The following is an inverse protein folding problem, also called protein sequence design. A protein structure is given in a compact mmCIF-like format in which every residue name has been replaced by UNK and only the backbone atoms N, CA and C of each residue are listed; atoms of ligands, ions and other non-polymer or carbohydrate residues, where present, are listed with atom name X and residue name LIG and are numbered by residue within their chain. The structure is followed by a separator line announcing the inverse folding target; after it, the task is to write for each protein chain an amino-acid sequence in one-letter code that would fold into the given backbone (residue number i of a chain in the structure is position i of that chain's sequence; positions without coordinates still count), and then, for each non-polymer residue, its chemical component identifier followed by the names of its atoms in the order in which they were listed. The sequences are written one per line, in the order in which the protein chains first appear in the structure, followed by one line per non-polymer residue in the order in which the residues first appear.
data_IF_240605971033
#
_entry.id   IF_240605971033
#
_cell.length_a   1.000
_cell.length_b   1.000
_cell.length_c   1.000
_cell.angle_alpha   90.00
_cell.angle_beta   90.00
_cell.angle_gamma   90.00
#
_symmetry.space_group_name_H-M   'P 1'
#
loop_
_entity.id
_entity.type
_entity.pdbx_description
1 polymer ?
#
# COMPACT_ATOMS: atom_id res chain seq x y z
N UNK A 1 -18.46 11.18 9.73
CA UNK A 1 -17.95 9.56 10.45
C UNK A 1 -16.61 9.44 11.28
N UNK A 2 -16.35 9.45 12.15
CA UNK A 2 -15.12 9.01 12.95
C UNK A 2 -14.47 7.99 11.95
N UNK A 3 -13.26 8.13 11.34
CA UNK A 3 -12.61 6.41 10.98
C UNK A 3 -12.08 6.23 12.28
N UNK A 4 -12.69 4.96 12.78
CA UNK A 4 -12.12 3.95 13.67
C UNK A 4 -10.77 3.51 12.90
N UNK A 5 -9.62 4.16 13.61
CA UNK A 5 -8.42 3.66 12.95
C UNK A 5 -7.98 2.35 13.71
N UNK A 6 -7.81 1.12 13.44
CA UNK A 6 -7.40 0.30 13.92
C UNK A 6 -5.90 0.26 13.72
N UNK A 7 -4.87 0.67 14.72
CA UNK A 7 -3.40 0.91 14.86
C UNK A 7 -2.85 -0.35 15.18
N UNK A 8 -3.47 -1.27 15.55
CA UNK A 8 -2.86 -2.90 15.65
C UNK A 8 -3.84 -3.83 15.30
N UNK A 9 -4.01 -4.67 14.40
CA UNK A 9 -5.19 -6.00 14.90
C UNK A 9 -4.06 -6.35 16.08
N UNK A 10 -4.87 -6.50 17.17
CA UNK A 10 -4.10 -7.38 18.49
C UNK A 10 -3.93 -9.08 17.50
N UNK A 11 -4.44 -9.15 16.62
CA UNK A 11 -4.06 -10.64 15.47
C UNK A 11 -3.47 -10.18 14.55
N UNK A 12 -2.46 -10.99 14.03
CA UNK A 12 -2.42 -11.09 12.40
C UNK A 12 -3.78 -10.93 11.11
N UNK A 13 -3.81 -10.18 11.08
CA UNK A 13 -4.73 -10.46 9.74
C UNK A 13 -4.59 -11.50 8.36
N UNK A 14 -3.52 -11.63 8.53
CA UNK A 14 -2.99 -13.02 7.19
C UNK A 14 -2.39 -14.11 7.80
N UNK A 15 -2.24 -15.15 7.96
CA UNK A 15 -1.77 -16.44 8.58
C UNK A 15 -0.54 -15.84 9.17
N UNK A 16 0.71 -15.35 8.26
CA UNK A 16 1.99 -15.28 8.69
C UNK A 16 2.19 -14.06 9.42
N UNK A 17 1.18 -12.88 9.14
CA UNK A 17 1.35 -11.44 9.98
C UNK A 17 -0.01 -10.83 9.14
N UNK A 18 0.48 -9.71 8.89
CA UNK A 18 -0.21 -8.72 8.16
C UNK A 18 -0.54 -8.75 6.76
N UNK A 19 -1.77 -8.93 6.33
CA UNK A 19 -2.48 -8.21 4.85
C UNK A 19 -1.94 -7.02 4.52
N UNK A 20 -1.08 -7.05 3.28
CA UNK A 20 -0.53 -5.71 2.59
C UNK A 20 -1.57 -5.08 2.14
N UNK A 21 -2.48 -3.99 1.59
CA UNK A 21 -2.77 -3.52 0.02
C UNK A 21 -1.57 -2.85 -0.05
N UNK A 22 -1.44 -3.04 -1.20
CA UNK A 22 -0.26 -1.90 -1.96
C UNK A 22 -1.24 -1.28 -3.40
N UNK A 23 -0.88 -0.10 -3.14
CA UNK A 23 -1.69 1.16 -4.31
C UNK A 23 -0.22 1.56 -4.96
N UNK A 24 0.69 1.21 -4.82
CA UNK A 24 1.81 2.15 -5.30
C UNK A 24 2.76 1.70 -5.58
N UNK A 25 4.06 1.61 -5.81
CA UNK A 25 5.20 1.00 -6.73
C UNK A 25 5.33 -0.40 -5.72
N UNK A 26 5.11 -0.68 -4.99
CA UNK A 26 4.79 -2.13 -4.52
C UNK A 26 3.74 -2.96 -4.99
N UNK A 27 2.84 -2.52 -5.78
CA UNK A 27 1.85 -3.33 -6.69
C UNK A 27 3.30 -4.18 -7.54
N UNK A 28 4.42 -3.87 -7.46
CA UNK A 28 5.08 -4.81 -8.20
C UNK A 28 5.76 -6.25 -7.08
N UNK A 29 5.31 -7.20 -7.70
CA UNK A 29 5.67 -8.72 -6.86
C UNK A 29 7.49 -8.29 -6.81
N UNK A 30 8.14 -8.34 -8.11
CA UNK A 30 9.39 -7.98 -8.24
C UNK A 30 10.42 -6.85 -6.71
N UNK A 31 9.20 -5.65 -7.18
CA UNK A 31 9.48 -5.03 -5.89
C UNK A 31 9.68 -5.15 -4.79
N UNK A 32 8.50 -5.79 -3.99
CA UNK A 32 7.87 -6.87 -3.09
C UNK A 32 9.08 -7.78 -2.59
N UNK A 33 9.61 -8.61 -3.55
CA UNK A 33 10.88 -9.39 -3.06
C UNK A 33 12.10 -8.70 -2.84
N UNK A 34 12.31 -7.61 -3.50
CA UNK A 34 13.43 -6.99 -3.32
C UNK A 34 13.41 -6.30 -2.02
N UNK A 35 12.28 -5.67 -1.74
CA UNK A 35 12.22 -4.87 -0.11
C UNK A 35 12.20 -6.51 0.86
N UNK A 36 11.34 -7.06 0.74
CA UNK A 36 11.12 -7.92 1.35
C UNK A 36 12.08 -9.28 1.64
N UNK A 37 13.05 -9.06 2.70
CA UNK A 37 14.47 -9.75 2.51
C UNK A 37 14.29 -11.18 4.05
N UNK A 38 13.35 -10.59 4.82
CA UNK A 38 13.38 -11.81 5.59
C UNK A 38 12.56 -13.02 4.99
N UNK A 39 11.24 -13.35 4.29
CA UNK A 39 10.69 -14.33 3.89
C UNK A 39 10.18 -13.55 2.55
N UNK A 40 11.29 -13.31 1.67
CA UNK A 40 10.77 -12.85 0.03
C UNK A 40 9.69 -13.42 -0.66
N UNK A 41 10.11 -14.93 -0.74
CA UNK A 41 9.23 -15.72 -1.13
C UNK A 41 7.83 -16.23 -1.01
N UNK A 42 7.75 -15.80 0.03
CA UNK A 42 6.92 -15.39 0.58
C UNK A 42 5.76 -14.68 0.49
N UNK A 43 6.78 -13.16 1.38
CA UNK A 43 5.72 -11.85 1.40
C UNK A 43 5.61 -11.11 0.41
N UNK A 44 6.42 -11.44 -0.84
CA UNK A 44 6.03 -10.85 -2.59
C UNK A 44 5.61 -11.95 -3.09
N UNK A 45 4.59 -12.94 -2.85
CA UNK A 45 3.74 -13.73 -3.34
C UNK A 45 2.53 -13.13 -3.50
N UNK A 46 1.85 -12.34 -4.26
CA UNK A 46 0.45 -11.88 -4.63
C UNK A 46 -0.82 -12.90 -3.93
N UNK A 47 -1.69 -12.67 -2.96
CA UNK A 47 -2.66 -13.43 -3.18
C UNK A 47 -3.63 -13.06 -3.80
N UNK A 48 -4.19 -11.89 -3.96
CA UNK A 48 -5.29 -11.53 -4.98
C UNK A 48 -4.77 -10.09 -5.19
N UNK A 49 -5.77 -9.37 -5.98
CA UNK A 49 -6.18 -8.13 -6.22
C UNK A 49 -7.56 -7.87 -5.36
N UNK A 50 -7.46 -6.00 -5.18
CA UNK A 50 -8.47 -5.80 -4.59
C UNK A 50 -8.64 -4.43 -4.97
N UNK A 51 -10.00 -4.33 -4.44
CA UNK A 51 -10.45 -2.43 -4.26
C UNK A 51 -10.78 -2.40 -3.31
N UNK A 52 -10.41 -0.73 -3.15
CA UNK A 52 -10.44 -0.07 -1.87
C UNK A 52 -11.96 1.02 -2.03
N UNK A 53 -12.94 0.96 -1.35
CA UNK A 53 -14.20 1.55 -2.08
C UNK A 53 -13.99 2.78 -1.04
N UNK A 54 -14.43 3.85 -1.69
CA UNK A 54 -14.85 5.24 -0.96
C UNK A 54 -13.22 6.04 -0.99
N UNK A 55 -12.34 5.80 -1.56
CA UNK A 55 -11.03 5.93 -1.45
C UNK A 55 -10.36 6.33 -3.01
N UNK A 56 -9.29 7.70 -3.08
CA UNK A 56 -9.25 7.64 -4.45
C UNK A 56 -7.69 8.17 -4.32
N UNK A 57 -6.84 7.31 -5.18
CA UNK A 57 -5.43 6.78 -5.64
C UNK A 57 -5.12 8.77 -6.34
N UNK A 58 -3.80 9.34 -5.79
CA UNK A 58 -3.56 10.24 -6.90
C UNK A 58 -1.61 10.39 -6.38
N UNK A 59 -1.06 11.09 -7.45
CA UNK A 59 0.63 11.17 -6.52
C UNK A 59 0.25 12.55 -5.59
N UNK A 60 0.95 12.57 -4.90
CA UNK A 60 1.45 13.66 -3.49
C UNK A 60 2.08 14.82 -4.29
N UNK A 61 2.54 15.30 -2.97
CA UNK A 61 3.06 16.87 -3.02
C UNK A 61 4.44 16.29 -3.07
N UNK A 62 4.73 14.85 -2.64
CA UNK A 62 5.94 14.19 -2.82
C UNK A 62 6.11 13.67 -4.09
N UNK A 63 5.47 13.63 -4.80
CA UNK A 63 5.85 12.93 -5.94
C UNK A 63 5.52 11.39 -6.10
N UNK A 64 4.84 10.78 -5.02
CA UNK A 64 4.66 9.21 -4.83
C UNK A 64 3.41 9.46 -4.92
N UNK A 65 3.17 8.15 -5.23
CA UNK A 65 1.58 7.14 -4.82
C UNK A 65 1.26 7.82 -3.41
N UNK A 66 -0.16 8.03 -3.31
CA UNK A 66 -0.95 8.33 -2.46
C UNK A 66 -2.48 8.21 -2.03
N UNK A 67 -3.13 7.62 -1.05
CA UNK A 67 -4.26 7.36 -0.90
C UNK A 67 -5.06 8.49 0.24
N UNK A 68 -6.38 8.43 -0.26
CA UNK A 68 -7.28 9.79 0.84
C UNK A 68 -8.66 9.16 0.88
N UNK A 69 -9.22 8.89 1.92
CA UNK A 69 -11.23 9.01 1.97
C UNK A 69 -11.21 9.93 0.85
N UNK A 70 -12.69 9.76 0.27
CA UNK A 70 -13.44 10.34 -0.37
C UNK A 70 -14.84 10.37 0.54
N UNK A 71 -15.64 11.45 0.02
CA UNK A 71 -17.67 11.41 0.48
C UNK A 71 -17.96 10.80 -0.92
N UNK A 72 -17.54 10.36 -1.88
CA UNK A 72 -17.79 9.72 -3.25
C UNK A 72 -17.84 8.25 -3.35
N UNK A 73 -19.07 7.48 -3.35
CA UNK A 73 -19.19 6.00 -3.34
C UNK A 73 -18.80 5.47 -4.48
N UNK A 74 -18.37 5.85 -5.49
CA UNK A 74 -17.85 5.74 -7.23
C UNK A 74 -16.36 5.86 -7.13
N UNK A 75 -15.59 6.52 -5.89
CA UNK A 75 -14.20 6.47 -5.48
C UNK A 75 -13.48 5.29 -5.54
N UNK A 76 -12.80 4.41 -6.25
CA UNK A 76 -11.92 3.27 -5.51
C UNK A 76 -10.39 3.22 -6.41
N UNK A 77 -9.80 2.60 -5.42
CA UNK A 77 -8.24 2.75 -5.42
C UNK A 77 -8.26 0.58 -5.82
N UNK A 78 -7.86 0.44 -6.38
CA UNK A 78 -7.27 -0.95 -7.15
C UNK A 78 -5.69 -1.29 -6.54
N UNK A 79 -5.37 -2.58 -5.53
CA UNK A 79 -4.27 -2.70 -5.28
C UNK A 79 -4.20 -4.25 -5.52
N UNK A 80 -2.64 -4.59 -5.14
CA UNK A 80 -2.31 -5.82 -4.71
C UNK A 80 -2.18 -6.06 -2.92
N UNK A 81 -2.79 -7.30 -3.26
CA UNK A 81 -2.50 -8.24 -1.65
C UNK A 81 -1.58 -9.03 -1.56
N UNK A 82 -0.98 -8.95 -0.47
CA UNK A 82 0.26 -9.77 0.19
C UNK A 82 0.05 -9.92 1.60
N UNK A 83 0.42 -11.26 1.77
CA UNK A 83 0.60 -11.41 3.15
C UNK A 83 2.19 -11.54 3.81
N UNK A 84 2.18 -10.69 4.40
CA UNK A 84 3.95 -10.50 5.07
C UNK A 84 3.71 -11.38 6.76
N UNK A 85 5.20 -11.52 6.68
CA UNK A 85 5.82 -12.06 7.87
C UNK A 85 5.94 -10.45 8.58
N UNK A 86 5.88 -10.81 10.13
CA UNK A 86 6.02 -9.71 11.18
C UNK A 86 7.45 -8.77 10.65
N UNK A 87 8.94 -9.73 10.25
CA UNK A 87 10.06 -9.24 9.46
C UNK A 87 10.06 -8.57 8.83
N UNK A 88 9.30 -8.76 7.59
CA UNK A 88 9.32 -7.71 6.27
C UNK A 88 8.27 -6.79 6.18
N UNK A 89 7.38 -6.73 7.22
CA UNK A 89 6.48 -5.59 7.83
C UNK A 89 7.03 -4.32 8.03
N UNK A 90 8.16 -5.10 9.20
CA UNK A 90 9.04 -3.56 10.27
C UNK A 90 10.61 -3.59 8.70
N UNK A 91 10.33 -4.52 7.92
CA UNK A 91 11.10 -3.98 7.01
C UNK A 91 10.79 -2.98 5.72
N UNK A 92 9.45 -2.82 5.74
CA UNK A 92 8.71 -2.17 4.97
C UNK A 92 8.58 -1.11 6.11
N UNK A 93 8.34 -0.61 7.15
CA UNK A 93 7.70 0.22 7.99
C UNK A 93 9.08 1.48 7.63
N UNK A 94 10.70 0.66 7.46
CA UNK A 94 11.63 1.60 7.57
C UNK A 94 11.65 2.07 6.33
N UNK A 95 10.94 1.44 4.77
CA UNK A 95 11.07 1.97 3.54
C UNK A 95 9.79 3.20 3.53
N UNK A 96 8.87 3.18 4.07
CA UNK A 96 7.81 3.65 3.99
C UNK A 96 8.10 5.14 5.37
N UNK A 97 8.94 4.80 6.18
CA UNK A 97 9.28 5.89 7.04
C UNK A 97 8.21 5.66 8.04
N UNK A 98 7.85 5.11 8.83
CA UNK A 98 7.08 5.23 9.54
C UNK A 98 7.62 5.48 11.06
N UNK A 99 6.40 6.65 11.99
CA UNK A 99 7.47 6.62 13.07
C UNK A 99 7.38 6.06 14.22
N UNK A 100 8.11 6.00 14.48
CA UNK A 100 8.65 4.53 15.36
C UNK A 100 8.28 5.07 17.25
N UNK A 101 8.34 6.17 17.15
CA UNK A 101 7.91 6.90 18.51
C UNK A 101 6.74 7.06 18.74
N UNK A 102 5.56 6.35 17.79
CA UNK A 102 4.16 6.38 18.45
C UNK A 102 3.90 5.31 19.31
N UNK A 103 3.06 5.82 20.16
CA UNK A 103 2.87 4.80 21.04
C UNK A 103 1.90 3.64 20.68
N UNK A 104 1.90 2.59 20.84
CA UNK A 104 1.02 1.59 20.77
C UNK A 104 -0.26 1.97 20.74
N UNK A 105 -1.29 1.71 20.14
CA UNK A 105 -2.34 1.90 20.19
C UNK A 105 -3.25 0.75 20.79
N UNK A 106 -4.45 1.48 21.61
CA UNK A 106 -5.01 0.39 22.39
C UNK A 106 -6.49 0.60 21.44
N UNK A 107 -7.32 -0.62 21.83
CA UNK A 107 -8.66 -0.77 21.21
C UNK A 107 -9.40 0.78 20.97
N UNK A 108 -9.49 1.68 22.05
CA UNK A 108 -9.62 2.88 22.00
C UNK A 108 -9.56 3.80 21.04
N UNK A 109 -7.90 3.63 20.14
CA UNK A 109 -7.14 4.74 19.65
C UNK A 109 -5.63 4.73 20.15
N UNK A 110 -5.00 5.71 19.88
CA UNK A 110 -3.57 5.79 20.76
C UNK A 110 -4.16 6.62 21.93
N UNK A 111 -3.46 4.99 22.73
CA UNK A 111 -4.08 5.24 24.26
C UNK A 111 -2.72 5.91 24.39
N UNK A 112 -2.94 7.20 24.69
CA UNK A 112 -2.45 8.52 25.93
C UNK A 112 -2.47 9.53 25.83
N UNK A 113 -2.29 10.64 27.00
CA UNK A 113 -1.99 12.32 26.75
C UNK A 113 -0.96 12.54 26.17
N UNK A 114 -0.71 11.73 25.08
CA UNK A 114 0.33 12.56 23.93
C UNK A 114 -0.71 13.33 22.73
N UNK A 115 -0.46 14.49 22.77
CA UNK A 115 -0.98 15.52 21.50
C UNK A 115 -0.44 15.37 20.52
N UNK A 116 -0.35 14.56 18.82
CA UNK A 116 0.19 14.31 18.07
C UNK A 116 -0.39 15.39 17.11
N UNK A 117 0.13 15.99 16.27
CA UNK A 117 -0.78 16.46 14.90
C UNK A 117 -1.58 16.08 14.19
N UNK A 118 -0.76 14.50 13.89
CA UNK A 118 -1.71 13.54 13.10
C UNK A 118 -1.06 12.25 13.85
N UNK A 119 -1.70 10.93 13.70
CA UNK A 119 -1.45 9.60 14.08
C UNK A 119 0.00 9.26 13.21
N UNK A 120 0.38 10.05 11.97
CA UNK A 120 1.77 9.53 11.44
C UNK A 120 2.62 10.74 12.35
N UNK A 121 2.14 11.49 12.69
CA UNK A 121 3.71 12.18 13.99
C UNK A 121 4.85 12.52 12.68
N UNK A 122 6.17 12.41 12.95
CA UNK A 122 7.02 12.60 12.33
C UNK A 122 7.38 11.95 11.28
N UNK A 123 6.72 10.60 10.90
CA UNK A 123 6.86 9.91 10.03
C UNK A 123 6.64 10.55 8.43
N UNK A 124 7.08 9.60 7.39
CA UNK A 124 6.51 9.92 5.97
C UNK A 124 5.28 9.23 5.30
N UNK A 125 4.65 8.47 6.08
CA UNK A 125 3.69 7.30 5.94
C UNK A 125 3.15 7.06 7.61
N UNK A 126 1.60 7.20 7.31
CA UNK A 126 1.02 6.31 8.33
C UNK A 126 0.60 4.99 8.63
N UNK A 127 0.73 4.17 9.36
CA UNK A 127 -0.07 2.55 9.19
C UNK A 127 -1.56 2.82 9.65
N UNK A 128 -2.28 1.79 8.99
CA UNK A 128 -3.75 2.54 8.76
C UNK A 128 -4.00 0.83 8.20
N UNK A 129 -5.42 0.39 8.93
CA UNK A 129 -5.70 -0.67 8.64
C UNK A 129 -6.99 -0.55 7.90
N UNK A 130 -7.27 -0.88 6.34
CA UNK A 130 -8.56 -0.20 5.18
C UNK A 130 -9.27 -1.97 4.79
N UNK A 131 -10.47 -1.67 5.40
CA UNK A 131 -11.48 -2.34 4.48
C UNK A 131 -11.17 -2.57 3.58
N UNK A 132 -10.54 -3.97 2.65
CA UNK A 132 -10.56 -4.27 1.48
C UNK A 132 -11.40 -5.12 0.65
N UNK A 133 -11.62 -4.94 -0.64
CA UNK A 133 -12.48 -6.09 -1.40
C UNK A 133 -11.75 -6.90 -2.14
N UNK A 134 -11.53 -8.35 -2.36
CA UNK A 134 -11.03 -8.72 -3.29
C UNK A 134 -12.04 -8.97 -4.52
N UNK A 135 -11.10 -8.75 -5.61
CA UNK A 135 -11.88 -8.82 -6.57
C UNK A 135 -11.14 -9.99 -7.52
N UNK A 136 -10.01 -10.66 -7.22
CA UNK A 136 -9.58 -12.11 -7.59
C UNK A 136 -8.38 -12.66 -6.70
N UNK A 137 -8.49 -14.08 -6.27
CA UNK A 137 -7.64 -14.49 -5.48
C UNK A 137 -6.36 -15.60 -6.74
N UNK A 138 -5.83 -15.23 -6.23
CA UNK A 138 -4.60 -15.55 -7.27
C UNK A 138 -3.96 -17.41 -6.54
N UNK A 139 -4.49 -17.73 -5.34
CA UNK A 139 -3.99 -18.31 -4.64
C UNK A 139 -5.95 -18.87 -4.12
N UNK A 140 -6.41 -20.01 -4.92
CA UNK A 140 -7.57 -20.21 -4.26
C UNK A 140 -7.73 -21.19 -3.22
N UNK A 141 -6.35 -21.62 -2.44
CA UNK A 141 -6.48 -22.38 -0.95
C UNK A 141 -6.52 -20.95 0.10
N UNK A 142 -6.59 -19.78 -0.33
CA UNK A 142 -6.86 -18.32 0.62
C UNK A 142 -8.28 -18.10 0.45
N UNK A 143 -9.34 -18.79 -0.19
CA UNK A 143 -10.54 -18.19 -0.49
C UNK A 143 -11.41 -19.24 0.49
N UNK A 144 -10.73 -20.65 0.55
CA UNK A 144 -11.57 -21.33 1.31
C UNK A 144 -11.31 -20.85 3.08
N UNK A 145 -10.15 -20.65 3.13
CA UNK A 145 -9.41 -20.55 4.58
C UNK A 145 -10.43 -18.81 5.13
N UNK A 146 -10.35 -17.67 4.43
CA UNK A 146 -10.76 -16.51 4.90
C UNK A 146 -12.29 -16.36 4.25
N UNK A 147 -13.10 -17.57 3.74
CA UNK A 147 -14.29 -17.80 3.56
C UNK A 147 -15.15 -17.68 4.46
N UNK A 148 -15.35 -16.46 5.80
CA UNK A 148 -16.67 -17.02 6.58
C UNK A 148 -17.61 -15.77 6.45
N UNK A 149 -17.59 -14.89 5.53
CA UNK A 149 -18.85 -14.30 5.01
C UNK A 149 -18.83 -13.04 4.25
N UNK A 150 -17.62 -12.56 4.00
CA UNK A 150 -17.34 -11.32 3.05
C UNK A 150 -16.48 -11.47 1.66
N UNK A 151 -16.31 -10.95 1.02
CA UNK A 151 -15.75 -10.68 -0.27
C UNK A 151 -14.20 -9.68 0.59
N UNK A 152 -14.55 -9.58 2.01
CA UNK A 152 -13.57 -8.23 2.71
C UNK A 152 -12.96 -8.53 3.61
N UNK A 153 -11.31 -8.15 4.14
CA UNK A 153 -11.12 -8.00 4.69
C UNK A 153 -10.26 -6.81 5.37
N UNK A 154 -9.38 -6.68 6.25
CA UNK A 154 -8.50 -5.65 7.05
C UNK A 154 -7.40 -5.94 6.51
N UNK A 155 -6.46 -4.58 5.86
CA UNK A 155 -5.79 -5.04 5.35
C UNK A 155 -4.96 -3.91 5.78
N UNK A 156 -3.32 -3.98 6.00
CA UNK A 156 -2.42 -2.61 6.19
C UNK A 156 -2.20 -2.04 4.67
N UNK A 157 -2.20 -0.70 4.95
CA UNK A 157 -1.61 0.42 4.01
C UNK A 157 -0.99 1.10 4.80
N UNK A 158 -0.50 2.61 3.56
CA UNK A 158 0.36 2.91 4.19
C UNK A 158 0.47 5.17 3.12
N UNK A 159 -0.91 5.23 3.73
CA UNK A 159 -0.85 6.75 3.40
C UNK A 159 -0.07 8.06 3.88
N UNK A 160 0.15 8.96 3.43
CA UNK A 160 0.82 10.16 3.67
C UNK A 160 -0.30 11.38 4.22
N UNK A 161 -0.73 11.06 5.09
CA UNK A 161 -1.89 11.91 5.91
C UNK A 161 -1.12 13.43 5.94
N UNK A 162 -0.58 14.29 5.93
CA UNK A 162 -0.05 15.31 6.30
C UNK A 162 -0.08 15.94 4.28
N UNK A 163 0.25 15.21 3.67
CA UNK A 163 0.26 15.75 1.88
C UNK A 163 -0.87 15.47 0.98
N UNK A 164 -2.31 15.57 1.60
CA UNK A 164 -3.22 14.82 0.59
C UNK A 164 -3.83 16.01 -0.49
N UNK A 165 -2.69 17.04 -0.78
CA UNK A 165 -2.86 17.50 -2.38
C UNK A 165 -2.76 16.92 -3.51
N UNK A 166 -2.64 16.75 -4.80
CA UNK A 166 -2.34 16.53 -5.77
C UNK A 166 -0.78 17.12 -6.50
N UNK A 167 0.62 16.27 -6.79
CA UNK A 167 1.20 17.01 -6.61
C UNK A 167 2.27 16.18 -8.52
N UNK A 168 3.01 16.61 -9.13
CA UNK A 168 3.75 15.86 -9.94
C UNK A 168 4.41 14.81 -9.61
N UNK A 169 4.58 13.90 -10.27
CA UNK A 169 5.62 12.26 -9.94
C UNK A 169 6.90 12.92 -10.44
N UNK A 170 7.92 12.45 -8.66
CA UNK A 170 9.31 12.78 -9.48
C UNK A 170 9.82 11.73 -10.45
N UNK A 171 10.46 11.76 -11.09
CA UNK A 171 11.30 11.43 -12.03
C UNK A 171 11.33 9.96 -11.70
N UNK A 172 12.45 9.91 -10.61
CA UNK A 172 12.71 8.40 -9.80
C UNK A 172 12.18 7.79 -9.09
N UNK A 173 10.68 8.13 -9.65
CA UNK A 173 9.23 7.30 -8.78
C UNK A 173 8.79 6.47 -10.36
N UNK A 174 8.99 7.10 -11.89
CA UNK A 174 8.18 6.52 -12.60
C UNK A 174 8.74 5.14 -13.34
N UNK A 175 9.94 4.74 -13.53
CA UNK A 175 9.92 3.44 -13.92
C UNK A 175 9.68 2.64 -12.85
N UNK A 176 10.22 2.51 -11.43
CA UNK A 176 8.80 1.60 -10.32
C UNK A 176 7.73 1.22 -10.26
N UNK A 177 6.95 3.26 -10.75
CA UNK A 177 5.54 3.20 -11.19
C UNK A 177 5.05 1.97 -12.21
N UNK A 178 5.88 2.14 -13.43
CA UNK A 178 5.81 1.47 -15.09
C UNK A 178 5.94 -0.28 -14.48
N UNK A 179 6.97 -0.31 -13.67
CA UNK A 179 7.00 -2.12 -13.55
C UNK A 179 5.68 -2.68 -12.88
N UNK A 180 5.27 -1.70 -11.73
CA UNK A 180 4.30 -1.92 -10.78
C UNK A 180 2.53 -1.91 -11.33
N UNK A 181 2.60 -1.17 -12.67
CA UNK A 181 1.57 -1.38 -13.70
C UNK A 181 1.57 -2.42 -14.10
N UNK A 182 2.72 -2.67 -15.18
CA UNK A 182 3.19 -3.90 -16.02
C UNK A 182 2.74 -5.24 -15.30
N UNK A 183 3.05 -5.61 -14.33
CA UNK A 183 3.07 -6.45 -13.15
C UNK A 183 1.85 -6.72 -12.44
N UNK A 184 1.23 -5.55 -12.04
CA UNK A 184 -0.17 -5.64 -11.54
C UNK A 184 -1.25 -5.94 -12.39
N UNK A 185 -1.05 -5.36 -13.45
CA UNK A 185 -2.00 -5.98 -14.84
C UNK A 185 -1.89 -6.99 -15.26
N UNK A 186 -0.67 -7.75 -15.32
CA UNK A 186 -0.78 -9.08 -15.54
C UNK A 186 -1.02 -9.97 -14.49
N UNK A 187 -1.27 -9.39 -13.13
CA UNK A 187 -1.94 -10.16 -12.05
C UNK A 187 -3.39 -10.36 -12.46
N UNK A 188 -4.22 -9.14 -12.92
CA UNK A 188 -5.41 -9.05 -13.47
C UNK A 188 -5.95 -7.80 -12.86
N UNK A 189 -5.30 -6.99 -12.25
CA UNK A 189 -5.34 -5.10 -11.77
C UNK A 189 -6.27 -5.00 -13.37
N UNK A 190 -7.46 -3.79 -13.27
CA UNK A 190 -8.26 -3.20 -13.85
C UNK A 190 -7.26 -2.52 -14.67
N UNK A 191 -6.86 -2.30 -16.21
CA UNK A 191 -6.21 -1.82 -17.07
C UNK A 191 -7.10 -0.32 -17.54
N UNK A 192 -8.75 -0.41 -17.38
CA UNK A 192 -9.44 1.03 -17.17
C UNK A 192 -9.14 1.35 -16.03
N UNK A 193 -9.17 1.25 -14.92
CA UNK A 193 -8.41 1.71 -13.74
C UNK A 193 -7.42 2.54 -13.85
N UNK A 194 -6.13 1.96 -14.53
CA UNK A 194 -5.20 2.62 -14.91
C UNK A 194 -4.94 3.70 -15.60
N UNK A 195 -5.57 3.33 -16.82
CA UNK A 195 -5.87 4.37 -17.87
C UNK A 195 -5.95 5.64 -17.52
N UNK A 196 -7.35 5.50 -15.96
CA UNK A 196 -8.60 6.48 -16.13
C UNK A 196 -7.88 7.07 -15.15
N UNK A 197 -7.01 6.47 -14.11
CA UNK A 197 -6.58 6.76 -12.67
C UNK A 197 -4.93 7.10 -12.12
N UNK A 198 -4.23 6.07 -13.03
CA UNK A 198 -3.18 6.39 -13.04
C UNK A 198 -2.40 6.72 -13.76
N UNK A 199 -2.19 6.15 -14.58
CA UNK A 199 -1.74 7.11 -16.55
C UNK A 199 -1.81 8.61 -16.81
N UNK A 200 -2.72 9.20 -16.10
CA UNK A 200 -2.85 11.05 -16.24
C UNK A 200 -1.60 11.62 -15.40
N UNK A 201 -1.50 10.50 -14.26
CA UNK A 201 0.10 11.06 -13.25
C UNK A 201 1.40 10.63 -13.78
N UNK A 202 1.01 9.09 -14.33
CA UNK A 202 2.85 8.45 -14.75
C UNK A 202 2.88 7.96 -15.99
N UNK A 203 3.98 9.19 -16.72
CA UNK A 203 4.21 8.55 -17.99
C UNK A 203 4.37 7.47 -18.34
N UNK A 204 3.98 6.84 -19.29
CA UNK A 204 5.15 5.80 -20.16
C UNK A 204 6.42 5.74 -20.80
N UNK A 205 6.87 4.84 -21.07
CA UNK A 205 8.58 4.80 -21.45
C UNK A 205 9.91 5.22 -20.57
N UNK A 206 9.25 4.82 -19.28
CA UNK A 206 10.93 4.86 -18.59
C UNK A 206 10.20 3.93 -17.62
N UNK A 207 11.85 3.16 -17.55
CA UNK A 207 11.85 1.74 -16.99
C UNK A 207 12.65 2.01 -15.88
N UNK A 208 12.31 1.34 -14.79
CA UNK A 208 13.61 0.94 -13.10
C UNK A 208 14.94 0.51 -13.93
N UNK A 209 15.97 0.81 -13.22
CA UNK A 209 17.09 -0.14 -13.39
C UNK A 209 16.62 -1.49 -12.73
N UNK A 210 17.36 -2.73 -12.89
CA UNK A 210 17.31 -3.73 -12.35
C UNK A 210 17.41 -3.70 -10.78
N UNK A 211 17.20 -4.40 -9.76
CA UNK A 211 17.58 -4.24 -8.82
C UNK A 211 17.34 -3.15 -8.09
N UNK A 212 16.73 -1.53 -8.53
CA UNK A 212 16.24 -0.61 -7.95
C UNK A 212 14.84 -0.67 -7.39
N UNK A 213 15.17 -0.74 -6.18
CA UNK A 213 13.92 0.02 -4.79
C UNK A 213 13.59 1.47 -4.53
N UNK A 214 14.78 2.06 -4.97
CA UNK A 214 14.55 3.47 -4.80
C UNK A 214 15.26 3.68 -3.10
N UNK A 215 16.27 4.51 -3.72
CA UNK A 215 16.90 5.20 -2.35
C UNK A 215 16.79 6.79 -2.26
N UNK A 216 17.13 7.67 -0.76
CA UNK A 216 16.97 8.84 -0.25
C UNK A 216 18.27 8.99 -1.90
N UNK A 217 17.69 10.04 -2.91
CA UNK A 217 18.71 11.30 -3.16
C UNK A 217 19.82 10.39 -4.49
N UNK A 218 19.12 9.72 -5.31
CA UNK A 218 20.11 9.62 -6.49
C UNK A 218 19.29 9.78 -8.10
N UNK A 219 19.49 10.56 -8.63
CA UNK A 219 18.82 10.76 -9.90
C UNK A 219 18.67 9.88 -10.51
N UNK A 220 17.22 9.69 -11.56
CA UNK A 220 17.88 8.38 -12.31
C UNK A 220 18.50 9.06 -13.57
N UNK A 221 19.34 7.88 -14.07
CA UNK A 221 20.12 8.12 -15.33
C UNK A 221 19.05 8.44 -16.27
N UNK A 222 19.41 9.22 -17.10
CA UNK A 222 18.34 9.98 -18.15
C UNK A 222 19.15 9.51 -19.46
#
# INVERSE_FOLDING_TARGET
MKVVFQHRALTPSGEHGTFYFAYGSNLSPTQMKLRCTSTPDRSSRPLAIARLPGWRWYIDQRGCANISKTNTENDEVWGTIYDMSVEDEKTLDAYEGVDWSAPLATEDGLGTNVVRPTEQGIGRHNKVYVKVEVVHWRDESWRERLWQNDKQFMALAYPDEYRKEPGMIRPNYIGRMNRAIQEAVALGLSQEWIAKVVRPSVPEGIEAPEGYVGEKDKPLLV
#
